data_IF_234338532838
#
_entry.id   IF_234338532838
#
_cell.length_a   1.000
_cell.length_b   1.000
_cell.length_c   1.000
_cell.angle_alpha   90.00
_cell.angle_beta   90.00
_cell.angle_gamma   90.00
#
_symmetry.space_group_name_H-M   'P 1'
#
loop_
_entity.id
_entity.type
_entity.pdbx_description
1 polymer ?
#
# COMPACT_ATOMS: atom_id res chain seq x y z
N UNK A 1 5.27 3.50 8.86
CA UNK A 1 4.49 2.44 8.08
C UNK A 1 4.64 2.93 6.73
N UNK A 2 4.58 2.15 5.78
CA UNK A 2 4.23 2.53 4.28
C UNK A 2 2.98 1.48 4.36
N UNK A 3 1.95 2.46 4.06
CA UNK A 3 0.71 1.44 3.45
C UNK A 3 0.64 1.01 1.94
N UNK A 4 0.23 -0.08 1.43
CA UNK A 4 0.14 -0.58 0.24
C UNK A 4 -1.55 0.08 -0.42
N UNK A 5 -1.86 -0.24 -1.25
CA UNK A 5 -3.23 0.26 -1.88
C UNK A 5 -4.07 -0.61 -1.32
N UNK A 6 -4.11 -1.95 -1.16
CA UNK A 6 -5.37 -2.44 -0.22
C UNK A 6 -5.38 -2.05 1.18
N UNK A 7 -3.99 -1.53 1.82
CA UNK A 7 -4.68 -1.56 3.48
C UNK A 7 -5.48 -0.29 3.55
N UNK A 8 -5.15 0.68 2.76
CA UNK A 8 -5.76 1.67 2.55
C UNK A 8 -7.65 1.36 2.25
N UNK A 9 -7.45 0.80 0.91
CA UNK A 9 -8.87 0.35 0.35
C UNK A 9 -9.38 -0.06 1.47
N UNK A 10 -8.76 -1.47 2.59
CA UNK A 10 -9.50 -2.44 3.04
C UNK A 10 -10.39 -1.33 4.54
N UNK A 11 -9.25 0.23 5.53
CA UNK A 11 -10.05 0.81 5.62
C UNK A 11 -11.47 1.55 5.15
N UNK A 12 -10.80 2.13 3.83
CA UNK A 12 -12.36 2.87 3.37
C UNK A 12 -13.27 1.98 3.32
N UNK A 13 -13.12 1.20 3.05
CA UNK A 13 -14.77 -0.05 2.49
C UNK A 13 -14.75 -1.20 3.76
N UNK A 14 -14.21 -0.58 5.06
CA UNK A 14 -14.90 -1.75 6.24
C UNK A 14 -14.51 -3.20 6.09
N UNK A 15 -13.47 -3.83 5.72
CA UNK A 15 -12.60 -4.66 5.29
C UNK A 15 -12.00 -5.52 6.31
N UNK A 16 -11.78 -6.66 6.95
CA UNK A 16 -10.99 -7.20 8.08
C UNK A 16 -10.15 -6.41 8.60
N UNK A 17 -9.24 -6.00 7.48
CA UNK A 17 -8.21 -5.20 8.00
C UNK A 17 -8.34 -3.83 8.46
N UNK A 18 -9.25 -3.57 8.87
CA UNK A 18 -9.38 -1.51 8.28
C UNK A 18 -9.10 -1.47 10.30
N UNK A 19 -9.55 -1.85 11.38
CA UNK A 19 -9.37 -1.69 12.60
C UNK A 19 -7.83 -1.56 13.10
N UNK A 20 -7.02 -2.78 12.11
CA UNK A 20 -5.33 -2.45 12.24
C UNK A 20 -4.79 -1.19 11.69
N UNK A 21 -5.40 -0.91 10.45
CA UNK A 21 -4.82 0.15 9.81
C UNK A 21 -5.49 1.40 10.00
N UNK A 22 -6.54 1.71 11.08
CA UNK A 22 -7.01 2.87 11.34
C UNK A 22 -5.66 3.12 12.98
N UNK A 23 -5.98 1.76 13.51
CA UNK A 23 -4.46 1.85 14.30
C UNK A 23 -3.08 2.13 13.81
N UNK A 24 -2.69 2.39 12.87
CA UNK A 24 -1.70 2.68 12.21
C UNK A 24 -1.93 4.20 11.81
N UNK A 25 -2.68 4.31 11.31
CA UNK A 25 -3.31 5.51 10.58
C UNK A 25 -3.13 7.03 12.58
N UNK A 26 -3.31 6.40 13.30
CA UNK A 26 -3.54 7.16 14.50
C UNK A 26 -2.05 6.91 15.42
N UNK A 27 -1.08 6.05 14.69
CA UNK A 27 0.11 5.93 15.50
C UNK A 27 0.84 7.53 14.94
N UNK A 28 1.46 8.15 15.97
CA UNK A 28 2.32 9.10 15.93
C UNK A 28 3.78 8.69 16.15
N UNK A 29 4.11 7.83 16.60
CA UNK A 29 5.67 7.51 17.17
C UNK A 29 6.30 6.98 15.77
N UNK A 30 5.20 6.48 14.74
CA UNK A 30 5.85 5.83 13.51
C UNK A 30 4.70 6.34 12.44
N UNK A 31 4.40 7.68 12.04
CA UNK A 31 3.38 8.27 11.25
C UNK A 31 3.27 7.27 9.74
N UNK A 32 1.94 6.93 9.27
CA UNK A 32 1.77 6.09 7.77
C UNK A 32 2.02 6.97 6.79
N UNK A 33 2.18 6.00 5.75
CA UNK A 33 2.82 6.90 4.41
C UNK A 33 2.26 6.45 3.16
N UNK A 34 1.90 6.65 2.37
CA UNK A 34 1.24 5.82 1.02
C UNK A 34 2.33 6.67 0.13
N UNK A 35 2.66 5.91 -1.36
CA UNK A 35 3.10 6.68 -2.05
C UNK A 35 2.18 7.18 -3.32
N UNK A 36 2.27 8.32 -3.55
CA UNK A 36 1.80 8.72 -5.02
C UNK A 36 0.78 7.53 -6.20
N UNK A 37 1.58 6.48 -6.27
CA UNK A 37 1.22 5.67 -6.91
C UNK A 37 -0.29 4.00 -6.39
N UNK A 38 0.10 4.23 -5.37
CA UNK A 38 -0.68 3.09 -4.42
C UNK A 38 -1.65 3.82 -3.61
N UNK A 39 -1.74 5.27 -3.59
CA UNK A 39 -2.73 6.41 -3.26
C UNK A 39 -3.94 6.43 -4.86
N UNK A 40 -3.15 6.39 -5.95
CA UNK A 40 -3.95 6.46 -7.01
C UNK A 40 -4.73 5.00 -7.68
N UNK A 41 -4.04 4.37 -7.11
CA UNK A 41 -4.73 2.66 -7.18
C UNK A 41 -5.82 2.90 -5.74
N UNK A 42 -5.70 3.24 -4.58
CA UNK A 42 -6.31 3.26 -3.34
C UNK A 42 -7.67 4.08 -4.25
N UNK A 43 -7.58 4.85 -4.55
CA UNK A 43 -9.25 5.49 -5.41
C UNK A 43 -9.47 5.13 -6.33
N UNK A 44 -8.57 4.32 -7.16
CA UNK A 44 -9.49 3.35 -8.49
C UNK A 44 -10.18 2.38 -7.62
N UNK A 45 -9.80 2.21 -6.93
CA UNK A 45 -10.20 0.72 -6.70
C UNK A 45 -11.68 0.69 -5.30
N UNK A 46 -11.50 1.88 -4.65
CA UNK A 46 -12.23 2.35 -3.61
C UNK A 46 -13.45 2.67 -4.35
N UNK A 47 -13.46 3.19 -5.45
CA UNK A 47 -14.33 3.59 -6.38
C UNK A 47 -15.44 2.73 -7.00
N UNK A 48 -14.48 1.86 -7.93
CA UNK A 48 -14.65 0.41 -9.16
C UNK A 48 -14.77 -0.02 -8.70
N UNK A 49 -14.66 -1.14 -7.65
CA UNK A 49 -14.42 -2.19 -6.92
C UNK A 49 -15.09 -2.45 -5.36
N UNK A 50 -14.67 -1.24 -4.55
CA UNK A 50 -15.38 -0.81 -3.17
C UNK A 50 -16.75 -0.19 -3.33
N UNK A 51 -17.09 0.33 -4.52
CA UNK A 51 -18.77 0.71 -4.94
C UNK A 51 -18.86 2.09 -4.16
N UNK A 52 -18.06 2.79 -3.51
CA UNK A 52 -17.93 3.77 -2.87
C UNK A 52 -18.39 4.86 -4.29
N UNK A 53 -18.85 6.77 -3.95
CA UNK A 53 -18.75 7.00 -4.81
C UNK A 53 -17.47 8.09 -4.91
N UNK A 54 -16.85 8.80 -5.99
CA UNK A 54 -15.51 9.04 -6.06
C UNK A 54 -15.24 10.40 -5.31
N UNK A 55 -16.28 11.48 -5.00
CA UNK A 55 -16.34 12.84 -4.52
C UNK A 55 -16.11 11.66 -2.92
N UNK A 56 -16.73 10.99 -2.43
CA UNK A 56 -16.41 10.45 -1.16
C UNK A 56 -15.27 9.55 -0.74
N UNK A 57 -14.51 8.95 -1.76
CA UNK A 57 -13.16 8.33 -1.41
C UNK A 57 -12.10 9.72 -1.66
N UNK A 58 -12.42 10.64 -2.30
CA UNK A 58 -11.28 11.77 -2.12
C UNK A 58 -11.76 12.33 -1.27
N UNK A 59 -12.71 12.89 -0.34
CA UNK A 59 -13.03 13.43 0.77
C UNK A 59 -12.64 12.68 2.30
N UNK A 60 -12.65 11.23 1.94
CA UNK A 60 -12.29 10.21 3.41
C UNK A 60 -10.41 10.62 3.10
N UNK A 61 -9.74 10.38 2.08
CA UNK A 61 -8.47 10.45 1.96
C UNK A 61 -8.02 11.83 1.88
N UNK A 62 -8.28 13.04 1.92
CA UNK A 62 -8.17 14.07 2.67
C UNK A 62 -8.58 14.19 3.79
N UNK A 63 -9.54 13.50 4.52
CA UNK A 63 -9.40 13.31 5.75
C UNK A 63 -8.23 12.70 6.49
N UNK A 64 -7.75 11.84 5.98
CA UNK A 64 -6.68 11.20 5.84
C UNK A 64 -5.21 11.53 6.09
N UNK A 65 -5.41 12.34 5.21
CA UNK A 65 -4.32 13.09 5.00
C UNK A 65 -3.85 14.34 6.48
N UNK A 66 -5.16 15.46 6.19
CA UNK A 66 -5.28 16.33 7.28
C UNK A 66 -5.10 15.88 9.13
N UNK A 67 -5.35 13.91 9.26
CA UNK A 67 -5.48 13.50 10.12
C UNK A 67 -3.45 13.09 10.18
N UNK A 68 -2.39 12.91 9.32
CA UNK A 68 -1.24 12.83 9.17
C UNK A 68 -0.80 11.50 8.60
N UNK A 69 -1.59 11.02 7.24
CA UNK A 69 -0.89 10.33 6.45
C UNK A 69 -0.31 11.37 5.55
N UNK A 70 1.00 10.79 5.21
CA UNK A 70 2.03 11.10 4.33
C UNK A 70 1.89 10.97 3.04
N UNK A 71 1.60 11.50 2.06
CA UNK A 71 2.06 11.06 0.41
C UNK A 71 3.08 11.07 0.23
N UNK A 72 3.88 10.57 -0.42
CA UNK A 72 5.48 10.21 -0.77
C UNK A 72 5.30 10.40 -2.14
N UNK A 73 6.25 11.59 -2.65
CA UNK A 73 6.28 11.28 -4.39
C UNK A 73 7.08 10.27 -4.80
N UNK A 74 6.64 9.88 -6.24
CA UNK A 74 7.12 9.08 -7.09
C UNK A 74 7.82 9.49 -7.92
N UNK A 75 8.76 9.73 -8.18
CA UNK A 75 9.72 10.62 -8.83
C UNK A 75 10.64 9.43 -10.20
N UNK A 76 11.70 9.91 -10.82
CA UNK A 76 11.84 9.12 -12.46
C UNK A 76 13.10 8.15 -11.39
N UNK A 77 13.88 8.03 -9.89
CA UNK A 77 14.63 7.26 -9.29
C UNK A 77 13.51 6.04 -8.97
N UNK A 78 12.45 6.30 -8.21
CA UNK A 78 11.43 5.50 -8.02
C UNK A 78 11.02 4.67 -8.93
N UNK A 79 10.73 5.32 -9.94
CA UNK A 79 10.55 4.50 -11.52
C UNK A 79 11.52 3.70 -11.98
N UNK A 80 12.64 3.78 -12.00
CA UNK A 80 13.64 3.02 -12.55
C UNK A 80 13.82 1.84 -11.27
N UNK A 81 13.62 2.28 -10.14
CA UNK A 81 13.86 1.24 -9.32
C UNK A 81 13.20 -0.10 -9.17
N UNK A 82 11.61 0.49 -9.03
CA UNK A 82 10.02 -0.05 -9.49
C UNK A 82 10.14 -1.23 -10.81
N UNK A 83 10.92 -0.25 -11.62
CA UNK A 83 10.72 -1.03 -12.93
C UNK A 83 11.93 -1.93 -12.87
N UNK A 84 13.37 -1.94 -12.26
CA UNK A 84 13.98 -3.35 -11.98
C UNK A 84 13.42 -4.03 -10.97
N UNK A 85 12.63 -3.57 -10.05
CA UNK A 85 11.99 -4.87 -9.16
C UNK A 85 10.99 -6.05 -9.65
N UNK A 86 10.17 -4.95 -10.67
CA UNK A 86 9.89 -5.75 -11.58
C UNK A 86 10.03 -6.99 -12.54
N UNK A 87 11.14 -6.36 -13.15
CA UNK A 87 12.08 -7.02 -14.46
C UNK A 87 12.50 -8.33 -13.17
N UNK A 88 12.97 -8.28 -11.80
CA UNK A 88 13.35 -9.15 -10.96
C UNK A 88 12.48 -10.25 -10.71
N UNK A 89 10.97 -9.60 -10.37
CA UNK A 89 10.80 -10.41 -9.48
C UNK A 89 9.38 -10.54 -9.70
N UNK A 90 8.39 -10.52 -11.05
CA UNK A 90 7.75 -10.41 -11.89
C UNK A 90 7.46 -12.13 -12.32
N UNK A 91 6.85 -12.95 -11.93
CA UNK A 91 6.28 -14.07 -13.12
C UNK A 91 4.47 -14.23 -12.69
N UNK A 92 4.04 -14.25 -14.23
CA UNK A 92 3.53 -13.87 -14.72
C UNK A 92 1.96 -15.02 -13.84
N UNK A 93 2.76 -16.45 -13.76
CA UNK A 93 1.90 -17.66 -12.89
C UNK A 93 2.02 -17.28 -11.86
N UNK A 94 3.62 -17.39 -11.26
CA UNK A 94 3.57 -17.83 -9.85
C UNK A 94 3.48 -16.20 -8.98
N UNK A 95 3.88 -15.12 -9.30
CA UNK A 95 4.26 -14.22 -8.64
C UNK A 95 3.85 -12.91 -9.82
N UNK A 96 2.50 -12.54 -9.68
CA UNK A 96 2.12 -10.98 -10.74
C UNK A 96 2.06 -9.85 -10.01
N UNK A 97 3.16 -9.31 -9.61
CA UNK A 97 3.31 -8.49 -9.36
C UNK A 97 3.20 -7.30 -9.99
N UNK A 98 2.65 -6.19 -9.51
CA UNK A 98 2.20 -5.00 -10.09
C UNK A 98 3.27 -3.66 -10.37
N UNK A 99 3.06 -2.86 -10.74
CA UNK A 99 3.81 -1.66 -10.73
C UNK A 99 3.85 -1.14 -9.74
N UNK A 100 2.80 -0.55 -9.23
CA UNK A 100 2.35 -0.35 -7.80
C UNK A 100 2.86 -0.75 -6.80
N UNK A 101 2.70 -2.31 -7.11
CA UNK A 101 3.84 -3.15 -5.76
C UNK A 101 5.38 -2.58 -5.71
N UNK A 102 5.79 -3.09 -7.00
CA UNK A 102 7.48 -2.10 -6.85
C UNK A 102 7.41 -0.78 -6.66
N UNK A 103 6.76 0.17 -7.05
CA UNK A 103 6.51 1.60 -6.45
C UNK A 103 6.55 1.46 -4.54
N UNK A 104 5.82 0.27 -4.26
CA UNK A 104 5.93 0.66 -3.00
C UNK A 104 6.80 0.35 -2.24
N UNK A 105 7.34 -0.79 -2.74
CA UNK A 105 8.40 -1.44 -2.62
C UNK A 105 9.80 -0.84 -2.64
N UNK A 106 10.12 0.43 -3.91
CA UNK A 106 10.72 1.14 -4.12
C UNK A 106 10.82 2.46 -2.83
N UNK A 107 9.46 3.16 -2.79
CA UNK A 107 9.24 3.93 -1.57
C UNK A 107 9.96 3.04 -0.03
N UNK A 108 9.58 2.14 0.39
CA UNK A 108 9.55 1.61 1.11
C UNK A 108 11.73 1.63 1.67
N UNK A 109 11.97 1.08 0.57
CA UNK A 109 13.49 1.19 0.89
C UNK A 109 14.52 2.46 0.68
N UNK A 110 13.75 3.14 -0.31
CA UNK A 110 14.39 4.62 0.15
C UNK A 110 14.03 4.95 0.93
N UNK A 111 12.60 5.44 1.57
CA UNK A 111 12.79 6.09 2.82
C UNK A 111 12.56 5.08 4.44
N UNK A 112 13.46 3.92 4.33
CA UNK A 112 13.29 2.68 5.88
C UNK A 112 12.38 2.63 6.01
N UNK A 113 10.97 2.51 5.34
CA UNK A 113 9.70 2.21 6.09
C UNK A 113 9.36 0.45 6.20
N UNK A 114 8.93 0.42 7.22
CA UNK A 114 8.06 -1.30 6.75
C UNK A 114 6.67 -1.36 6.14
N UNK A 115 6.52 -2.33 5.57
CA UNK A 115 5.54 -2.30 4.52
C UNK A 115 4.15 -3.28 5.02
N UNK A 116 3.11 -2.53 5.64
CA UNK A 116 1.86 -2.79 5.60
C UNK A 116 1.17 -3.65 3.80
N UNK A 117 1.16 -5.23 4.34
CA UNK A 117 -0.03 -5.33 2.69
C UNK A 117 -0.76 -6.86 3.59
N UNK A 118 -1.71 -6.87 3.06
CA UNK A 118 -2.59 -8.38 2.80
C UNK A 118 -1.71 -9.40 1.37
N UNK A 119 -1.19 -8.46 0.56
CA UNK A 119 -1.15 -9.13 -0.25
C UNK A 119 0.43 -10.26 -0.11
N UNK A 120 0.27 -11.15 -0.39
CA UNK A 120 1.45 -12.48 -0.69
C UNK A 120 2.67 -12.08 -1.39
N UNK A 121 2.46 -11.60 -2.50
CA UNK A 121 3.51 -11.84 -3.29
C UNK A 121 4.27 -10.61 -3.23
N UNK A 122 3.54 -9.53 -2.75
CA UNK A 122 4.07 -8.08 -2.16
C UNK A 122 5.03 -8.20 -0.94
N UNK A 123 4.24 -9.00 -0.01
CA UNK A 123 4.98 -9.43 1.30
C UNK A 123 6.22 -10.29 1.21
N UNK A 124 6.11 -11.16 -0.09
CA UNK A 124 7.30 -12.00 -0.04
C UNK A 124 8.20 -11.33 -0.81
N UNK A 125 8.36 -10.44 -1.56
CA UNK A 125 8.86 -9.45 -2.40
C UNK A 125 9.65 -8.57 -1.43
N UNK A 126 9.25 -8.11 -0.67
CA UNK A 126 9.51 -7.00 0.69
C UNK A 126 10.39 -8.08 1.73
N UNK A 127 9.97 -9.21 2.44
CA UNK A 127 10.71 -10.29 2.77
C UNK A 127 12.16 -10.17 1.68
N UNK A 128 12.01 -10.91 0.41
CA UNK A 128 13.71 -10.78 0.00
C UNK A 128 14.55 -9.69 0.00
N UNK A 129 13.89 -8.57 -0.21
CA UNK A 129 14.63 -7.41 0.13
C UNK A 129 15.14 -6.85 1.72
N UNK A 130 14.38 -7.94 2.44
CA UNK A 130 15.16 -8.04 4.10
C UNK A 130 14.34 -6.71 4.18
N UNK A 131 12.86 -5.99 3.90
CA UNK A 131 12.11 -5.05 4.50
C UNK A 131 11.16 -5.60 5.75
N UNK A 132 11.41 -5.19 6.72
CA UNK A 132 9.54 -5.79 7.54
C UNK A 132 8.87 -5.10 6.57
N UNK A 133 7.63 -6.67 7.06
CA UNK A 133 6.23 -6.69 6.84
C UNK A 133 5.31 -6.76 7.66
N UNK A 134 4.39 -5.99 7.67
CA UNK A 134 3.22 -5.76 8.88
C UNK A 134 2.16 -6.45 8.16
N UNK A 135 1.86 -7.84 8.05
CA UNK A 135 0.86 -8.72 7.59
C UNK A 135 -0.31 -8.39 7.72
N UNK A 136 -1.26 -7.78 6.88
CA UNK A 136 -2.66 -7.66 7.35
C UNK A 136 -3.32 -8.50 7.13
N UNK A 137 -4.76 -8.71 7.43
CA UNK A 137 -5.60 -10.06 6.89
C UNK A 137 -6.65 -9.79 5.56
N UNK A 138 -6.19 -10.60 4.52
CA UNK A 138 -7.23 -10.01 3.52
C UNK A 138 -8.59 -10.04 3.59
N UNK A 139 -9.30 -10.29 2.16
CA UNK A 139 -10.70 -10.12 2.71
C UNK A 139 -11.73 -11.07 2.94
N UNK A 140 -10.32 -12.22 3.27
CA UNK A 140 -10.96 -13.46 4.27
C UNK A 140 -10.71 -13.86 5.35
N UNK A 141 -9.69 -12.85 5.89
CA UNK A 141 -9.16 -13.20 6.97
C UNK A 141 -7.68 -13.63 7.42
N UNK A 142 -7.45 -14.27 6.02
CA UNK A 142 -6.16 -14.93 6.35
C UNK A 142 -4.84 -13.85 5.27
N UNK A 143 -3.17 -13.96 6.34
CA UNK A 143 -2.54 -13.26 6.08
C UNK A 143 -1.34 -13.60 5.24
N UNK A 144 -0.56 -13.07 4.53
CA UNK A 144 0.76 -13.25 3.97
C UNK A 144 2.06 -13.64 4.99
#
# INVERSE_FOLDING_TARGET
MLLDAFALVAHLIDEPAADEVAAMLHDRDDPPVVNAVNLAETIDRSSRVGGLELVDVVQRITWLRDGGLEVLAVDAFDGAVAGALRAQFYDRDTRPLSLADCCALASAVRYGQAVATADPDLAWAAREMDLVVAPLPDSRGRRP
#
